data_IF_994521699383
#
_entry.id   IF_994521699383
#
_cell.length_a   1.000
_cell.length_b   1.000
_cell.length_c   1.000
_cell.angle_alpha   90.00
_cell.angle_beta   90.00
_cell.angle_gamma   90.00
#
_symmetry.space_group_name_H-M   'P 1'
#
loop_
_entity.id
_entity.type
_entity.pdbx_description
1 polymer ?
#
# COMPACT_ATOMS: atom_id res chain seq x y z
N UNK A 1 34.52 -11.50 0.06
CA UNK A 1 33.19 -11.33 -0.02
C UNK A 1 32.04 -12.36 0.76
N UNK A 2 30.99 -11.95 1.37
CA UNK A 2 30.50 -12.88 2.51
C UNK A 2 29.60 -14.21 2.06
N UNK A 3 29.25 -13.33 0.51
CA UNK A 3 28.32 -14.91 -0.29
C UNK A 3 28.96 -14.82 -1.45
N UNK A 4 29.43 -16.11 -1.58
CA UNK A 4 30.22 -16.82 -2.75
C UNK A 4 28.87 -17.19 -4.21
N UNK A 5 28.05 -16.83 -3.98
CA UNK A 5 26.79 -16.83 -5.28
C UNK A 5 27.01 -15.93 -5.74
N UNK A 6 26.93 -14.19 -4.68
CA UNK A 6 26.92 -13.13 -5.76
C UNK A 6 28.30 -12.97 -6.16
N UNK A 7 29.41 -13.45 -5.79
CA UNK A 7 31.09 -12.82 -6.51
C UNK A 7 30.72 -14.25 -7.58
N UNK A 8 29.98 -15.32 -7.90
CA UNK A 8 29.85 -16.14 -8.79
C UNK A 8 29.43 -15.46 -9.82
N UNK A 9 28.40 -14.26 -9.90
CA UNK A 9 27.17 -14.05 -10.57
C UNK A 9 25.95 -14.85 -10.47
N UNK A 10 25.82 -15.82 -9.91
CA UNK A 10 24.35 -16.54 -9.38
C UNK A 10 23.17 -15.93 -9.08
N UNK A 11 24.02 -15.37 -7.88
CA UNK A 11 22.82 -14.11 -7.62
C UNK A 11 23.11 -12.64 -7.63
N UNK A 12 21.99 -11.91 -7.76
CA UNK A 12 22.20 -10.68 -8.09
C UNK A 12 21.74 -9.90 -6.98
N UNK A 13 22.22 -8.62 -6.76
CA UNK A 13 21.37 -7.97 -5.79
C UNK A 13 20.33 -6.74 -7.03
N UNK A 14 19.22 -6.56 -6.76
CA UNK A 14 18.87 -5.68 -7.93
C UNK A 14 18.05 -4.73 -6.99
N UNK A 15 17.95 -4.16 -5.80
CA UNK A 15 17.54 -3.13 -5.24
C UNK A 15 18.65 -2.96 -3.94
N UNK A 16 18.75 -1.65 -3.09
CA UNK A 16 19.30 -1.45 -2.11
C UNK A 16 18.79 -0.16 -1.38
N UNK A 17 18.21 -0.48 -0.27
CA UNK A 17 17.88 1.32 0.97
C UNK A 17 17.88 1.10 1.99
N UNK A 18 18.98 1.67 2.23
CA UNK A 18 19.89 1.93 2.93
C UNK A 18 19.72 3.15 4.25
N UNK A 19 19.77 2.92 5.30
CA UNK A 19 19.74 4.27 6.56
C UNK A 19 20.95 3.40 7.55
N UNK A 20 22.42 4.00 7.71
CA UNK A 20 23.42 3.76 7.86
C UNK A 20 23.25 3.45 9.36
N UNK A 21 23.73 2.70 10.23
CA UNK A 21 23.93 1.94 11.46
C UNK A 21 22.45 2.20 11.77
N UNK A 22 21.48 1.80 11.32
CA UNK A 22 19.85 1.37 11.66
C UNK A 22 19.46 -0.16 11.21
N UNK A 23 19.25 0.06 9.64
CA UNK A 23 18.66 -0.63 8.49
C UNK A 23 18.40 -0.77 7.95
N UNK A 24 18.68 -1.74 6.67
CA UNK A 24 19.14 -1.66 5.79
C UNK A 24 17.87 -3.09 4.85
N UNK A 25 17.34 -2.31 3.71
CA UNK A 25 16.88 -4.05 2.64
C UNK A 25 17.82 -4.03 1.68
N UNK A 26 17.61 -5.35 1.32
CA UNK A 26 18.71 -5.82 0.01
C UNK A 26 17.41 -6.63 -0.40
N UNK A 27 17.19 -6.20 -2.04
CA UNK A 27 16.43 -7.34 -2.91
C UNK A 27 17.51 -8.12 -3.74
N UNK A 28 17.29 -9.63 -3.52
CA UNK A 28 18.07 -10.33 -4.36
C UNK A 28 17.33 -11.46 -5.69
N UNK A 29 17.92 -11.36 -6.57
CA UNK A 29 17.43 -12.05 -7.53
C UNK A 29 18.40 -12.84 -7.50
N UNK A 30 18.33 -14.37 -8.33
CA UNK A 30 18.69 -15.66 -8.67
C UNK A 30 19.13 -15.56 -10.26
N UNK A 31 19.53 -15.59 -10.97
CA UNK A 31 19.81 -16.61 -12.62
C UNK A 31 19.67 -18.03 -12.91
N UNK A 32 19.87 -18.89 -11.31
CA UNK A 32 19.79 -19.98 -11.95
C UNK A 32 18.64 -20.12 -11.17
N UNK A 33 17.50 -20.97 -11.30
CA UNK A 33 16.05 -21.52 -10.63
C UNK A 33 16.17 -22.39 -9.42
N UNK A 34 17.33 -22.93 -9.80
CA UNK A 34 17.70 -24.12 -8.42
C UNK A 34 18.23 -23.61 -7.50
N UNK A 35 18.68 -22.73 -7.44
CA UNK A 35 18.97 -21.46 -6.69
C UNK A 35 18.39 -20.71 -5.64
N UNK A 36 17.90 -20.46 -4.35
CA UNK A 36 16.86 -19.78 -3.44
C UNK A 36 18.26 -18.40 -3.13
N UNK A 37 17.59 -17.06 -3.40
CA UNK A 37 19.15 -16.04 -3.54
C UNK A 37 18.95 -15.94 -2.02
N UNK A 38 17.63 -16.13 -1.50
CA UNK A 38 17.57 -15.54 -0.21
C UNK A 38 18.24 -16.34 0.94
N UNK A 39 18.06 -17.68 0.67
CA UNK A 39 19.03 -18.63 1.80
C UNK A 39 20.44 -18.66 1.06
N UNK A 40 20.87 -18.36 -0.07
CA UNK A 40 22.29 -18.23 -0.25
C UNK A 40 22.53 -16.78 0.39
N UNK A 41 22.02 -15.77 0.00
CA UNK A 41 22.34 -14.57 1.35
C UNK A 41 22.19 -15.25 2.91
N UNK A 42 21.23 -15.39 3.51
CA UNK A 42 21.07 -15.62 4.97
C UNK A 42 22.08 -16.91 5.38
N UNK A 43 22.47 -17.36 4.83
CA UNK A 43 23.15 -18.97 5.03
C UNK A 43 22.78 -19.83 6.18
N UNK A 44 23.27 -20.50 6.59
CA UNK A 44 22.99 -21.74 7.67
C UNK A 44 22.49 -20.82 8.96
N UNK A 45 21.07 -20.76 9.00
CA UNK A 45 20.50 -20.05 10.46
C UNK A 45 21.01 -19.04 10.83
N UNK A 46 20.83 -18.18 9.49
CA UNK A 46 21.51 -16.93 9.02
C UNK A 46 22.73 -16.77 9.57
N UNK A 47 23.92 -17.70 9.44
CA UNK A 47 25.03 -17.31 9.68
C UNK A 47 25.72 -15.92 8.44
N UNK A 48 25.47 -16.24 7.81
CA UNK A 48 26.05 -15.27 6.79
C UNK A 48 25.58 -13.28 6.89
N UNK A 49 24.33 -13.54 7.05
CA UNK A 49 23.37 -11.89 7.78
C UNK A 49 24.06 -11.31 8.70
N UNK A 50 23.94 -12.43 9.67
CA UNK A 50 24.80 -11.90 11.04
C UNK A 50 26.18 -11.69 10.92
N UNK A 51 27.08 -12.26 10.51
CA UNK A 51 28.33 -11.36 10.06
C UNK A 51 28.36 -10.32 9.60
N UNK A 52 27.80 -10.44 8.75
CA UNK A 52 27.47 -8.93 8.03
C UNK A 52 26.58 -7.99 8.68
N UNK A 53 25.75 -8.11 9.52
CA UNK A 53 25.01 -6.99 10.84
C UNK A 53 26.26 -6.97 11.81
N UNK A 54 27.31 -7.82 11.88
CA UNK A 54 28.49 -7.85 12.80
C UNK A 54 29.09 -6.82 12.35
N UNK A 55 29.70 -6.94 11.21
CA UNK A 55 30.76 -5.42 10.71
C UNK A 55 30.08 -4.21 10.31
N UNK A 56 28.52 -4.33 10.30
CA UNK A 56 27.90 -3.10 10.10
C UNK A 56 27.80 -2.57 11.15
N UNK A 57 28.26 -2.87 12.39
CA UNK A 57 28.17 -1.98 14.03
C UNK A 57 26.58 -2.59 14.30
N UNK A 58 26.14 -3.17 14.00
CA UNK A 58 24.59 -3.73 14.68
C UNK A 58 23.20 -3.28 13.24
N UNK A 59 24.00 -3.03 12.47
CA UNK A 59 23.06 -2.24 11.30
C UNK A 59 21.90 -3.44 10.87
N UNK A 60 20.75 -3.25 11.02
CA UNK A 60 19.85 -4.74 10.84
C UNK A 60 19.90 -4.85 9.43
N UNK A 61 20.01 -6.23 8.71
CA UNK A 61 19.88 -6.27 7.35
C UNK A 61 18.93 -7.08 7.11
N UNK A 62 17.93 -6.56 6.14
CA UNK A 62 16.99 -7.61 5.57
C UNK A 62 16.99 -7.92 4.32
N UNK A 63 16.83 -9.45 4.01
CA UNK A 63 17.38 -9.91 2.66
C UNK A 63 15.65 -10.30 2.05
N UNK A 64 15.14 -9.80 0.81
CA UNK A 64 13.71 -10.09 0.57
C UNK A 64 14.34 -10.42 -1.38
N UNK A 65 13.59 -11.54 -1.38
CA UNK A 65 13.33 -11.72 -3.00
C UNK A 65 13.31 -10.26 -3.57
N UNK A 66 13.46 -10.49 -5.11
CA UNK A 66 13.11 -9.48 -5.80
C UNK A 66 12.30 -9.95 -6.65
N UNK A 67 11.30 -9.60 -7.02
CA UNK A 67 10.17 -10.01 -8.12
C UNK A 67 9.86 -8.72 -9.39
N UNK A 68 9.58 -9.22 -10.30
CA UNK A 68 9.28 -7.89 -11.12
C UNK A 68 7.60 -7.90 -11.28
N UNK A 69 7.05 -8.87 -10.51
CA UNK A 69 5.87 -8.13 -9.87
C UNK A 69 5.66 -7.52 -9.19
N UNK A 70 5.27 -6.07 -9.04
CA UNK A 70 5.25 -5.01 -8.37
C UNK A 70 4.50 -5.69 -6.68
N UNK A 71 3.22 -6.02 -7.00
CA UNK A 71 2.67 -7.33 -5.85
C UNK A 71 3.33 -7.90 -5.31
N UNK A 72 4.06 -8.52 -5.67
CA UNK A 72 4.65 -9.74 -4.85
C UNK A 72 6.06 -8.95 -4.64
N UNK A 73 6.65 -8.07 -5.12
CA UNK A 73 7.95 -7.25 -4.36
C UNK A 73 7.44 -6.47 -3.35
N UNK A 74 6.35 -6.03 -3.65
CA UNK A 74 6.12 -4.86 -2.46
C UNK A 74 5.83 -5.68 -1.15
N UNK A 75 5.08 -6.63 -1.46
CA UNK A 75 4.81 -7.81 -0.42
C UNK A 75 6.06 -8.40 0.42
N UNK A 76 6.94 -8.70 -0.41
CA UNK A 76 8.69 -9.19 -0.02
C UNK A 76 9.00 -8.17 1.14
N UNK A 77 9.20 -6.94 0.66
CA UNK A 77 9.33 -5.52 0.76
C UNK A 77 9.05 -5.54 2.39
N UNK A 78 8.16 -5.41 2.27
CA UNK A 78 7.37 -5.43 3.93
C UNK A 78 7.64 -6.48 5.16
N UNK A 79 8.17 -7.34 4.95
CA UNK A 79 8.77 -7.95 5.53
C UNK A 79 9.67 -7.48 7.08
N UNK A 80 8.78 -8.15 8.10
CA UNK A 80 8.53 -8.92 8.22
C UNK A 80 6.76 -9.01 8.54
N UNK A 81 6.22 -7.73 8.03
CA UNK A 81 4.74 -7.88 8.34
C UNK A 81 3.97 -8.63 7.18
N UNK A 82 2.83 -9.01 7.86
CA UNK A 82 2.29 -10.23 7.00
C UNK A 82 0.22 -9.16 6.19
N UNK A 83 0.84 -9.16 5.16
CA UNK A 83 0.32 -8.32 4.18
C UNK A 83 -1.32 -8.95 3.49
N UNK A 84 -2.32 -8.20 3.92
CA UNK A 84 -3.65 -9.04 3.36
C UNK A 84 -3.80 -8.97 1.67
N UNK A 85 -3.69 -7.60 1.32
CA UNK A 85 -4.04 -6.72 0.10
C UNK A 85 -3.25 -6.14 -0.15
N UNK A 86 -2.62 -5.84 -1.70
CA UNK A 86 -2.18 -4.82 -2.26
C UNK A 86 -2.85 -4.10 -3.24
N UNK A 87 -3.28 -2.66 -3.32
CA UNK A 87 -4.08 -2.52 -4.28
C UNK A 87 -2.82 -1.60 -4.86
N UNK A 88 -2.33 -1.16 -6.43
CA UNK A 88 -1.80 -0.95 -7.07
C UNK A 88 -2.78 0.68 -7.83
N UNK A 89 -2.12 1.59 -7.77
CA UNK A 89 -2.52 2.86 -8.74
C UNK A 89 -1.31 3.29 -9.43
N UNK A 90 -1.04 2.58 -10.76
CA UNK A 90 -0.22 3.12 -11.93
C UNK A 90 0.05 4.25 -11.76
N UNK A 91 -1.65 5.13 -12.22
CA UNK A 91 -1.13 6.19 -12.88
C UNK A 91 -0.64 7.29 -11.62
N UNK A 92 -0.44 7.27 -9.92
CA UNK A 92 -0.12 7.73 -9.08
C UNK A 92 1.34 7.19 -8.64
N UNK A 93 1.82 6.25 -9.13
CA UNK A 93 2.64 5.21 -8.38
C UNK A 93 2.57 5.10 -7.28
N UNK A 94 1.33 4.72 -6.61
CA UNK A 94 0.92 4.48 -5.18
C UNK A 94 0.66 2.92 -5.38
N UNK A 95 1.06 2.41 -4.18
CA UNK A 95 0.60 1.39 -3.30
C UNK A 95 0.14 1.26 -2.23
N UNK A 96 -1.22 0.88 -1.59
CA UNK A 96 -2.03 1.04 -0.71
C UNK A 96 -2.26 -0.58 -0.20
N UNK A 97 -1.73 -0.76 1.10
CA UNK A 97 -1.36 -1.69 1.71
C UNK A 97 -2.32 -2.20 2.36
N UNK A 98 -3.18 -3.31 2.57
CA UNK A 98 -4.04 -3.55 3.83
C UNK A 98 -3.58 -4.77 4.37
N UNK A 99 -3.29 -4.05 5.86
CA UNK A 99 -3.11 -5.02 6.84
C UNK A 99 -4.13 -5.45 8.12
N UNK A 100 -3.63 -6.50 9.14
CA UNK A 100 -4.40 -6.45 9.72
C UNK A 100 -3.81 -5.50 10.67
N UNK A 101 -5.04 -4.94 11.85
CA UNK A 101 -4.55 -3.80 12.79
C UNK A 101 -3.50 -4.65 13.85
N UNK A 102 -3.43 -5.66 14.13
CA UNK A 102 -1.99 -5.80 14.41
C UNK A 102 -0.89 -6.04 13.87
N UNK A 103 -0.98 -5.62 12.78
CA UNK A 103 0.27 -5.93 11.68
C UNK A 103 0.50 -4.47 11.74
N UNK A 104 -0.28 -3.47 12.01
CA UNK A 104 -0.17 -1.90 11.12
C UNK A 104 1.09 -1.60 11.94
N UNK A 105 1.58 -1.77 13.19
CA UNK A 105 2.67 -0.80 14.02
C UNK A 105 3.56 -1.59 13.22
N UNK A 106 3.51 -2.92 13.42
CA UNK A 106 4.81 -3.35 12.62
C UNK A 106 5.18 -3.53 10.76
N UNK A 107 4.57 -3.11 10.09
CA UNK A 107 4.36 -2.91 8.98
C UNK A 107 4.97 -1.65 8.82
N UNK A 108 4.53 -0.50 9.26
CA UNK A 108 4.70 0.93 9.51
C UNK A 108 6.43 1.08 10.10
N UNK A 109 6.35 -0.10 11.33
CA UNK A 109 7.46 0.03 11.63
C UNK A 109 8.14 1.36 12.72
N UNK A 110 9.29 1.17 13.46
CA UNK A 110 9.50 2.57 14.23
C UNK A 110 10.10 3.64 13.38
N UNK A 111 8.87 4.72 13.97
CA UNK A 111 8.95 5.87 13.22
C UNK A 111 9.11 5.93 11.20
N UNK A 112 8.16 4.75 11.05
CA UNK A 112 7.93 4.88 9.47
C UNK A 112 9.18 3.82 8.87
N UNK A 113 9.85 3.47 9.34
CA UNK A 113 11.29 2.95 8.90
C UNK A 113 11.07 2.01 8.09
N UNK A 114 10.18 1.08 8.33
CA UNK A 114 10.03 -0.65 7.60
C UNK A 114 9.19 0.13 6.14
N UNK A 115 8.35 1.19 6.26
CA UNK A 115 7.48 1.38 4.82
C UNK A 115 8.47 2.51 4.39
N UNK A 116 9.21 3.54 5.07
CA UNK A 116 10.44 4.15 4.09
C UNK A 116 11.23 3.31 3.50
N UNK A 117 11.83 2.46 4.30
CA UNK A 117 13.10 1.83 3.54
C UNK A 117 12.15 0.43 2.53
N UNK A 118 10.89 -0.07 2.31
CA UNK A 118 10.37 -0.44 1.48
C UNK A 118 9.81 0.15 0.16
N UNK A 119 9.06 1.80 0.34
CA UNK A 119 9.06 2.30 -0.79
C UNK A 119 10.29 2.52 -0.92
N UNK A 120 11.58 3.17 -0.79
CA UNK A 120 12.61 3.06 -1.16
C UNK A 120 13.32 2.02 -2.10
N UNK A 121 13.09 0.53 -1.60
CA UNK A 121 13.36 -0.35 -2.30
C UNK A 121 12.83 -1.16 -3.46
N UNK A 122 11.42 -0.65 -3.88
CA UNK A 122 10.92 -0.99 -4.63
C UNK A 122 10.58 0.28 -5.55
N UNK A 123 10.33 1.64 -5.33
CA UNK A 123 10.35 2.78 -6.00
C UNK A 123 8.85 3.40 -5.85
N UNK A 124 8.08 2.50 -5.05
CA UNK A 124 6.74 2.34 -4.93
C UNK A 124 6.08 3.85 -3.99
N UNK A 125 5.47 4.39 -3.76
CA UNK A 125 4.54 5.54 -2.59
C UNK A 125 4.10 4.29 -2.13
N UNK A 126 4.34 4.10 -0.57
CA UNK A 126 3.52 2.83 0.47
C UNK A 126 2.36 3.16 1.17
N UNK A 127 1.54 3.42 1.15
CA UNK A 127 0.16 3.56 2.17
C UNK A 127 -0.49 2.20 2.62
N UNK A 128 0.04 2.30 4.31
CA UNK A 128 -0.58 1.21 5.41
C UNK A 128 -2.05 1.55 5.43
N UNK A 129 -2.98 0.34 5.84
CA UNK A 129 -4.07 0.68 6.34
C UNK A 129 -4.29 -0.51 6.81
N UNK A 130 -5.08 -0.50 7.77
CA UNK A 130 -5.41 -1.25 9.12
C UNK A 130 -6.65 -1.98 7.70
N UNK A 131 -7.31 -3.22 7.60
CA UNK A 131 -8.71 -3.42 7.61
C UNK A 131 -9.84 -2.97 8.32
N UNK A 132 -10.16 -2.31 9.33
CA UNK A 132 -10.65 -1.61 10.20
C UNK A 132 -11.18 -0.61 9.49
N UNK A 133 -9.74 0.43 9.05
CA UNK A 133 -10.11 1.93 8.36
C UNK A 133 -10.47 1.82 7.21
N UNK A 134 -10.15 0.74 6.40
CA UNK A 134 -10.43 0.50 5.30
C UNK A 134 -12.46 0.55 5.43
N UNK A 135 -12.28 -0.59 6.19
CA UNK A 135 -14.34 -0.96 6.32
C UNK A 135 -14.98 0.09 6.62
N UNK A 136 -14.52 1.46 7.54
CA UNK A 136 -15.10 2.15 8.02
C UNK A 136 -15.16 3.37 6.62
N UNK A 137 -14.09 3.87 6.33
CA UNK A 137 -14.13 4.39 5.32
C UNK A 137 -15.19 4.09 4.01
N UNK A 138 -15.50 2.91 4.25
CA UNK A 138 -16.21 2.36 2.85
C UNK A 138 -17.71 2.64 3.55
N UNK A 139 -17.97 2.04 4.73
CA UNK A 139 -19.45 2.59 5.38
C UNK A 139 -20.22 3.84 5.13
N UNK A 140 -18.88 4.80 5.71
CA UNK A 140 -18.85 6.22 5.28
C UNK A 140 -18.92 6.65 4.51
N UNK A 141 -18.41 6.14 2.87
CA UNK A 141 -18.26 6.63 1.92
C UNK A 141 -20.01 6.20 1.14
N UNK A 142 -20.57 4.85 1.75
CA UNK A 142 -21.99 4.40 1.42
C UNK A 142 -23.03 5.61 1.91
N UNK A 143 -22.65 5.52 3.30
CA UNK A 143 -23.60 6.53 3.62
C UNK A 143 -23.71 7.94 3.12
N UNK A 144 -22.04 8.56 2.84
CA UNK A 144 -22.30 9.76 2.36
C UNK A 144 -22.98 9.71 1.12
N UNK A 145 -23.36 8.71 0.22
CA UNK A 145 -24.10 8.47 -1.43
C UNK A 145 -25.46 8.27 -1.20
N UNK A 146 -25.98 7.63 -0.02
CA UNK A 146 -27.17 7.42 -0.05
C UNK A 146 -27.54 8.98 0.84
N UNK A 147 -26.80 9.84 1.66
CA UNK A 147 -27.63 10.87 2.27
C UNK A 147 -27.62 11.71 1.04
N UNK A 148 -26.31 11.78 0.19
CA UNK A 148 -26.30 12.77 -1.34
C UNK A 148 -27.95 12.21 -2.03
N UNK A 149 -28.27 10.83 -2.27
CA UNK A 149 -29.41 10.84 -3.05
C UNK A 149 -30.52 10.99 -2.37
N UNK A 150 -30.56 10.47 -0.86
CA UNK A 150 -31.44 11.04 0.27
C UNK A 150 -32.13 12.87 -0.07
N UNK A 151 -31.02 13.37 -0.18
CA UNK A 151 -31.37 15.15 -0.18
C UNK A 151 -31.60 15.58 -1.69
N UNK A 152 -31.17 14.24 -2.86
CA UNK A 152 -31.53 14.75 -4.34
C UNK A 152 -32.29 14.61 -4.68
N UNK A 153 -33.21 13.67 -3.87
CA UNK A 153 -34.79 13.10 -4.28
C UNK A 153 -35.77 14.00 -3.85
N UNK A 154 -35.30 14.64 -2.58
CA UNK A 154 -36.12 15.80 -2.16
C UNK A 154 -36.14 17.26 -2.18
N UNK A 155 -34.85 17.78 -2.90
CA UNK A 155 -35.07 18.45 -3.76
C UNK A 155 -35.41 18.17 -5.11
N UNK A 156 -36.01 17.03 -5.79
CA UNK A 156 -36.36 16.64 -6.97
C UNK A 156 -37.82 17.02 -6.44
N UNK A 157 -38.19 16.45 -5.24
CA UNK A 157 -39.71 16.28 -5.12
C UNK A 157 -39.75 18.08 -5.03
N UNK A 158 -39.50 18.49 -4.05
CA UNK A 158 -39.69 19.79 -3.74
C UNK A 158 -39.34 20.90 -4.70
N UNK A 159 -38.81 20.58 -6.23
CA UNK A 159 -38.64 21.13 -7.12
C UNK A 159 -39.94 21.09 -8.41
N UNK A 160 -40.46 19.67 -8.06
CA UNK A 160 -41.84 19.60 -8.83
C UNK A 160 -43.19 19.84 -8.29
N UNK A 161 -42.75 20.24 -6.90
CA UNK A 161 -44.29 20.70 -6.04
C UNK A 161 -44.16 21.86 -6.30
N UNK A 162 -43.40 22.44 -6.24
CA UNK A 162 -42.61 24.00 -6.88
C UNK A 162 -43.33 24.66 -8.22
N UNK A 163 -43.07 23.67 -9.13
CA UNK A 163 -43.27 23.74 -10.73
C UNK A 163 -44.69 23.53 -10.88
N UNK A 164 -45.60 22.64 -9.88
CA UNK A 164 -46.93 22.86 -9.84
C UNK A 164 -47.66 23.54 -9.62
N UNK A 165 -47.16 24.46 -8.43
CA UNK A 165 -47.84 25.06 -7.27
C UNK A 165 -48.03 26.72 -8.41
N UNK A 166 -46.15 26.92 -9.03
CA UNK A 166 -46.66 28.07 -9.84
C UNK A 166 -47.58 28.11 -10.76
N UNK A 167 -47.46 26.83 -11.66
CA UNK A 167 -48.56 26.45 -12.85
C UNK A 167 -49.68 26.60 -12.21
N UNK A 168 -50.21 26.11 -11.48
CA UNK A 168 -51.76 26.43 -10.75
C UNK A 168 -51.94 28.06 -10.38
N UNK A 169 -51.13 29.00 -9.72
CA UNK A 169 -51.01 29.91 -9.74
C UNK A 169 -51.44 30.77 -10.99
N UNK A 170 -50.92 30.99 -11.74
CA UNK A 170 -50.75 31.22 -13.26
C UNK A 170 -52.10 31.04 -14.26
N UNK A 171 -53.21 29.99 -13.84
CA UNK A 171 -54.23 29.64 -14.47
C UNK A 171 -55.59 30.66 -13.91
N UNK A 172 -54.81 31.02 -12.43
CA UNK A 172 -56.14 31.76 -12.10
C UNK A 172 -56.34 33.24 -12.46
N UNK A 173 -55.38 33.92 -12.81
CA UNK A 173 -55.26 35.54 -13.15
C UNK A 173 -55.41 35.73 -14.57
N UNK A 174 -56.08 34.80 -15.58
CA UNK A 174 -56.90 35.14 -16.42
C UNK A 174 -57.97 35.09 -16.71
N UNK A 175 -58.62 34.66 -15.73
CA UNK A 175 -60.33 35.06 -15.98
C UNK A 175 -60.91 36.13 -15.85
N UNK A 176 -60.71 37.16 -15.28
CA UNK A 176 -61.13 38.88 -14.99
C UNK A 176 -60.73 40.05 -15.89
N UNK A 177 -60.72 39.60 -17.14
CA UNK A 177 -61.21 40.60 -17.72
C UNK A 177 -61.76 40.52 -19.07
N UNK A 178 -63.26 41.09 -18.99
CA UNK A 178 -64.38 41.14 -19.89
C UNK A 178 -65.49 40.10 -20.56
#
# INVERSE_FOLDING_TARGET
MEVPEIASGLVEIKALAREPGHRSKVAVASNDSDVDPVGACVGARGSRVRNITNELRNERVDIVPYSDDPVEFITAALQPARIREVILDEETGTATVIVQDQQLSLAIGKEGQNARLAARLTGWRIDIRSDVEESQEAVEAEEALIEEAEYGDVAVETAEEISEEVVAETTNEEEVTE
#
